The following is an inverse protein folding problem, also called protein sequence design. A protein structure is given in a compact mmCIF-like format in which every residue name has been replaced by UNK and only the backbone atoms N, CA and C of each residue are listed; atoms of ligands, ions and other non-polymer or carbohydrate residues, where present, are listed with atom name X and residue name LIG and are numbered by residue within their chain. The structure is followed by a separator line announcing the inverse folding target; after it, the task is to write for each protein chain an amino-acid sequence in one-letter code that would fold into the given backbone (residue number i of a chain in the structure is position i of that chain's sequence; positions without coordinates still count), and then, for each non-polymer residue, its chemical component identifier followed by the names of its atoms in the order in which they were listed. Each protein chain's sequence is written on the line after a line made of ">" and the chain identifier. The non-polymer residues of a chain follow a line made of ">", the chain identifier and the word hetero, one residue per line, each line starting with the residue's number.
data_IF_140613370369
#
_entry.id   IF_140613370369
#
_cell.length_a   1.000
_cell.length_b   1.000
_cell.length_c   1.000
_cell.angle_alpha   90.00
_cell.angle_beta   90.00
_cell.angle_gamma   90.00
#
_symmetry.space_group_name_H-M   'P 1'
#
loop_
_entity.id
_entity.type
_entity.pdbx_description
1 polymer ?
#
# COMPACT_ATOMS: atom_id res chain seq x y z
N UNK A 1 14.21 -15.66 -3.79
CA UNK A 1 14.51 -14.32 -4.37
C UNK A 1 13.00 -13.39 -3.31
N UNK A 2 11.36 -13.80 -3.52
CA UNK A 2 10.89 -12.73 -3.56
C UNK A 2 10.85 -12.81 -1.52
N UNK A 3 10.99 -13.24 -1.39
CA UNK A 3 11.51 -13.68 0.67
C UNK A 3 12.02 -12.84 1.44
N UNK A 4 13.50 -12.85 0.66
CA UNK A 4 14.54 -11.96 1.08
C UNK A 4 14.25 -10.45 1.13
N UNK A 5 13.55 -10.28 -0.16
CA UNK A 5 13.23 -8.12 -0.42
C UNK A 5 12.28 -8.39 0.59
N UNK A 6 11.41 -8.93 1.45
CA UNK A 6 10.43 -8.81 2.34
C UNK A 6 10.97 -8.49 3.80
N UNK A 7 12.54 -9.17 3.67
CA UNK A 7 13.05 -9.15 5.07
C UNK A 7 13.98 -8.26 5.39
N UNK A 8 14.92 -7.60 4.21
CA UNK A 8 15.14 -6.52 4.43
C UNK A 8 14.61 -5.17 4.56
N UNK A 9 13.66 -4.86 4.34
CA UNK A 9 12.81 -3.79 4.10
C UNK A 9 12.09 -3.60 5.49
N UNK A 10 12.01 -4.71 6.54
CA UNK A 10 11.45 -4.17 7.57
C UNK A 10 12.35 -3.28 8.98
N UNK A 11 13.54 -2.77 8.19
CA UNK A 11 14.50 -2.45 9.21
C UNK A 11 14.77 -0.76 8.98
N UNK A 12 14.03 -0.33 7.47
CA UNK A 12 14.29 1.16 6.91
C UNK A 12 13.76 2.51 8.20
N UNK A 13 14.13 3.14 8.97
CA UNK A 13 13.83 3.73 9.41
C UNK A 13 12.85 4.96 9.24
N UNK A 14 11.82 4.87 8.71
CA UNK A 14 10.87 6.23 8.34
C UNK A 14 11.14 7.55 9.34
N UNK A 15 11.41 8.80 8.53
CA UNK A 15 11.37 10.41 9.25
C UNK A 15 9.69 10.59 9.76
N UNK A 16 9.68 10.94 11.04
CA UNK A 16 8.61 11.77 11.75
C UNK A 16 7.89 12.37 10.58
N UNK A 17 6.20 12.05 10.32
CA UNK A 17 5.73 12.86 9.49
C UNK A 17 4.15 12.26 9.82
N UNK A 18 4.06 12.68 11.31
CA UNK A 18 2.54 12.68 12.21
C UNK A 18 2.19 13.55 12.81
N UNK A 19 1.68 14.63 13.10
CA UNK A 19 1.89 15.95 13.62
C UNK A 19 0.09 16.38 14.21
N UNK A 20 0.07 16.64 15.42
CA UNK A 20 -1.04 17.08 16.57
C UNK A 20 -1.94 17.66 15.56
N UNK A 21 -3.29 17.38 16.67
CA UNK A 21 -4.63 17.82 16.46
C UNK A 21 -4.83 19.39 16.74
N UNK A 22 -4.32 20.81 15.89
CA UNK A 22 -4.81 22.07 16.10
C UNK A 22 -4.70 22.98 14.58
N UNK A 23 -5.58 22.91 13.66
CA UNK A 23 -5.67 24.06 12.58
C UNK A 23 -6.43 25.01 13.12
N UNK A 24 -6.04 26.07 14.32
CA UNK A 24 -6.80 27.51 13.90
C UNK A 24 -5.55 28.54 12.54
N UNK A 25 -6.58 28.73 11.78
CA UNK A 25 -5.80 29.31 10.34
C UNK A 25 -5.38 30.75 10.71
N UNK A 26 -3.74 31.18 10.82
CA UNK A 26 -3.26 32.28 10.74
C UNK A 26 -2.69 32.52 9.62
N UNK A 27 -2.08 33.37 9.44
CA UNK A 27 -1.51 33.85 8.07
C UNK A 27 0.16 33.19 8.05
N UNK A 28 0.98 33.43 6.98
CA UNK A 28 2.18 32.95 6.85
C UNK A 28 3.05 34.03 7.48
N UNK A 29 3.91 33.47 8.24
CA UNK A 29 5.24 34.31 7.81
C UNK A 29 6.08 32.82 8.73
N UNK A 30 7.56 32.72 7.72
CA UNK A 30 7.99 31.37 8.14
C UNK A 30 8.89 31.41 9.54
N UNK A 31 8.93 30.32 10.26
CA UNK A 31 10.00 29.62 11.00
C UNK A 31 9.88 28.15 11.05
N UNK A 32 11.30 27.48 11.26
CA UNK A 32 11.37 26.38 10.52
C UNK A 32 10.85 25.37 11.79
N UNK A 33 10.49 24.47 11.95
CA UNK A 33 9.63 23.46 12.58
C UNK A 33 8.58 23.21 12.98
N UNK A 34 7.40 23.90 12.33
CA UNK A 34 6.09 23.74 12.71
C UNK A 34 5.33 22.27 11.77
N UNK A 35 4.95 21.45 12.72
CA UNK A 35 4.90 20.14 11.92
C UNK A 35 3.13 19.92 12.25
N UNK A 36 2.77 19.78 10.87
CA UNK A 36 1.74 19.98 10.16
C UNK A 36 0.56 18.43 10.64
N UNK A 37 -0.25 18.77 11.38
CA UNK A 37 -0.90 17.22 11.44
C UNK A 37 -2.29 17.13 10.33
N UNK A 38 -1.95 16.54 10.18
CA UNK A 38 -2.89 15.58 8.87
C UNK A 38 -4.35 14.65 9.06
N UNK A 39 -4.83 15.33 9.55
CA UNK A 39 -5.89 14.36 9.94
C UNK A 39 -6.74 14.38 9.12
N UNK A 40 -7.91 13.20 8.81
CA UNK A 40 -8.35 12.66 7.76
C UNK A 40 -8.43 12.69 6.18
N UNK A 41 -8.52 12.31 5.18
CA UNK A 41 -8.33 12.05 3.74
C UNK A 41 -7.08 12.97 3.27
N UNK A 42 -6.08 11.76 2.54
CA UNK A 42 -5.00 12.35 1.98
C UNK A 42 -5.34 13.36 1.39
N UNK A 43 -5.21 14.07 0.62
CA UNK A 43 -4.64 14.81 -0.52
C UNK A 43 -3.70 14.62 -1.56
N UNK A 44 -4.09 14.54 -2.79
CA UNK A 44 -2.65 13.85 -4.02
C UNK A 44 -1.43 14.45 -3.56
N UNK A 45 -1.57 15.96 -3.43
CA UNK A 45 0.14 16.20 -2.97
C UNK A 45 0.92 15.96 -1.80
N UNK A 46 -0.31 14.84 -0.97
CA UNK A 46 0.48 14.40 0.17
C UNK A 46 1.00 12.81 -0.26
N UNK A 47 0.09 12.52 -0.71
CA UNK A 47 0.37 11.02 -2.03
C UNK A 47 1.63 10.85 -2.38
N UNK A 48 1.67 12.40 -2.86
CA UNK A 48 2.93 12.13 -3.71
C UNK A 48 4.36 12.12 -3.06
N UNK A 49 4.19 13.25 -2.03
CA UNK A 49 5.51 12.91 -1.30
C UNK A 49 5.56 11.96 -0.19
N UNK A 50 4.55 11.14 0.03
CA UNK A 50 4.69 9.61 0.43
C UNK A 50 5.17 8.90 -0.03
N UNK A 51 4.99 8.79 -1.63
CA UNK A 51 5.55 8.30 -2.48
C UNK A 51 7.31 8.77 -2.89
N UNK A 52 7.60 9.89 -2.71
CA UNK A 52 9.27 10.21 -2.46
C UNK A 52 9.72 9.66 -1.58
N UNK A 53 8.78 9.92 -0.21
CA UNK A 53 9.60 9.04 1.08
C UNK A 53 9.83 8.06 1.39
N UNK A 54 9.35 7.11 0.19
CA UNK A 54 9.22 4.99 0.29
C UNK A 54 8.06 4.93 1.13
N UNK A 55 7.51 5.60 1.54
CA UNK A 55 6.23 5.33 2.32
C UNK A 55 5.21 4.55 1.34
N UNK A 56 5.06 4.88 0.53
CA UNK A 56 3.73 4.29 -0.33
C UNK A 56 4.94 3.75 -1.61
N UNK A 57 5.39 2.48 -2.37
CA UNK A 57 6.37 2.14 -2.99
C UNK A 57 5.77 1.35 -4.02
N UNK A 58 6.40 1.00 -5.26
CA UNK A 58 5.66 0.10 -6.28
C UNK A 58 6.75 -0.74 -6.50
N UNK A 59 7.09 -2.27 -6.99
CA UNK A 59 8.05 -2.96 -8.17
C UNK A 59 8.41 -2.47 -9.40
N UNK A 60 7.83 -1.35 -9.78
CA UNK A 60 7.44 -0.64 -11.17
C UNK A 60 7.46 1.03 -10.80
N UNK A 61 7.17 1.61 -11.76
CA UNK A 61 7.16 3.17 -11.04
C UNK A 61 5.53 3.34 -10.90
N UNK A 62 5.16 4.36 -10.17
CA UNK A 62 3.82 5.20 -10.02
C UNK A 62 3.94 5.95 -10.84
N UNK A 63 2.86 5.91 -11.81
CA UNK A 63 2.55 7.01 -12.59
C UNK A 63 1.70 8.20 -11.83
N UNK A 64 1.86 9.13 -12.32
CA UNK A 64 1.52 10.27 -12.24
C UNK A 64 -0.46 10.05 -12.14
N UNK A 65 -0.93 9.46 -13.37
CA UNK A 65 -2.56 9.01 -13.37
C UNK A 65 -3.13 8.46 -12.87
N UNK A 66 -2.45 7.29 -11.62
CA UNK A 66 -2.87 6.64 -10.53
C UNK A 66 -3.10 7.80 -9.28
N UNK A 67 -2.34 9.00 -9.28
CA UNK A 67 -2.30 9.97 -8.35
C UNK A 67 -4.15 10.56 -8.50
N UNK A 68 -4.93 10.26 -7.67
CA UNK A 68 -6.04 11.08 -7.43
C UNK A 68 -6.14 12.12 -7.11
N UNK A 69 -6.92 12.92 -6.41
CA UNK A 69 -7.03 14.28 -5.70
C UNK A 69 -7.26 14.13 -4.70
N UNK A 70 -7.77 12.36 -3.96
CA UNK A 70 -7.90 12.28 -2.73
C UNK A 70 -7.39 10.48 -2.65
N UNK A 71 -7.00 9.73 -3.74
CA UNK A 71 -6.93 8.35 -3.36
C UNK A 71 -5.72 8.06 -4.58
N UNK A 72 -5.13 6.79 -4.30
CA UNK A 72 -4.53 6.14 -5.16
C UNK A 72 -5.27 4.91 -5.96
N UNK A 73 -4.80 5.25 -7.26
CA UNK A 73 -5.18 3.78 -8.12
C UNK A 73 -4.24 2.66 -8.10
N UNK A 74 -4.86 1.60 -7.35
CA UNK A 74 -3.99 0.34 -7.31
C UNK A 74 -3.75 -0.89 -8.80
N UNK A 75 -2.89 -0.89 -8.79
CA UNK A 75 -2.30 -1.89 -9.91
C UNK A 75 -2.63 -3.57 -8.99
N UNK A 76 -3.23 -4.40 -9.87
CA UNK A 76 -2.88 -5.97 -9.81
C UNK A 76 -1.20 -6.58 -10.17
N UNK A 77 -1.15 -7.35 -9.57
CA UNK A 77 0.35 -8.02 -9.87
C UNK A 77 -0.40 -8.85 -10.73
N UNK A 78 0.27 -9.86 -11.42
CA UNK A 78 0.71 -10.67 -12.53
C UNK A 78 0.12 -12.06 -12.12
N UNK A 79 -0.33 -12.16 -10.80
CA UNK A 79 -0.44 -13.07 -10.13
C UNK A 79 -1.88 -13.18 -9.58
N UNK A 80 -2.78 -14.16 -9.75
CA UNK A 80 -4.07 -14.35 -8.73
C UNK A 80 -3.87 -15.82 -8.04
N UNK A 81 -4.63 -15.98 -6.79
CA UNK A 81 -4.35 -17.17 -6.28
C UNK A 81 -6.10 -17.64 -5.94
N UNK A 82 -6.62 -18.83 -6.47
CA UNK A 82 -8.16 -19.23 -6.63
C UNK A 82 -7.86 -19.58 -4.84
N UNK A 83 -8.82 -19.29 -3.95
CA UNK A 83 -8.76 -19.61 -2.66
C UNK A 83 -10.11 -20.48 -1.69
N UNK A 84 -10.36 -21.07 -1.40
CA UNK A 84 -11.19 -22.01 -0.95
C UNK A 84 -12.15 -21.23 0.30
N UNK A 85 -11.29 -20.06 0.79
CA UNK A 85 -12.65 -19.24 1.03
C UNK A 85 -11.98 -17.70 1.73
N UNK A 86 -12.57 -16.70 2.00
CA UNK A 86 -11.87 -15.26 2.41
C UNK A 86 -11.54 -16.14 4.11
N UNK A 87 -10.43 -14.84 4.19
CA UNK A 87 -10.08 -15.16 5.67
C UNK A 87 -9.62 -13.55 6.12
N UNK A 88 -9.54 -13.96 7.59
CA UNK A 88 -8.56 -12.37 7.93
C UNK A 88 -7.40 -13.22 8.67
N UNK A 89 -6.43 -12.44 8.53
CA UNK A 89 -5.19 -12.65 9.14
C UNK A 89 -5.27 -12.28 10.40
N UNK A 90 -5.21 -13.29 11.58
CA UNK A 90 -5.59 -12.87 12.95
C UNK A 90 -4.07 -12.99 13.75
N UNK A 91 -3.70 -14.16 12.90
CA UNK A 91 -2.27 -14.58 13.41
C UNK A 91 -1.09 -15.04 12.37
N UNK A 92 -0.05 -14.63 12.09
CA UNK A 92 0.58 -14.95 11.13
C UNK A 92 0.74 -14.19 9.63
N UNK A 93 1.19 -14.27 9.13
CA UNK A 93 1.66 -13.67 7.32
C UNK A 93 0.31 -14.23 6.49
N UNK A 94 -0.10 -13.48 5.63
CA UNK A 94 -0.79 -13.51 4.72
C UNK A 94 -0.39 -14.48 3.55
N UNK A 95 0.40 -14.70 3.27
CA UNK A 95 1.96 -15.98 2.61
C UNK A 95 1.13 -17.66 3.25
N UNK A 96 1.50 -17.20 4.61
CA UNK A 96 1.34 -18.49 5.47
C UNK A 96 -0.29 -18.90 4.90
N UNK A 97 -0.87 -18.21 5.07
CA UNK A 97 -2.20 -18.66 4.94
C UNK A 97 -2.56 -19.15 3.66
N UNK A 98 -2.40 -18.08 2.52
CA UNK A 98 -1.91 -18.87 1.37
C UNK A 98 -1.45 -20.08 1.04
N UNK A 99 -0.69 -20.72 1.51
CA UNK A 99 -0.20 -21.97 1.42
C UNK A 99 -1.27 -23.15 1.81
N UNK A 100 -1.74 -22.84 2.96
CA UNK A 100 -3.14 -23.85 3.55
C UNK A 100 -4.32 -23.35 2.93
N UNK A 101 -4.84 -22.19 2.20
CA UNK A 101 -5.91 -21.89 1.25
C UNK A 101 -5.76 -22.14 0.05
N UNK A 102 -4.48 -21.70 -0.70
CA UNK A 102 -4.54 -21.73 -2.12
C UNK A 102 -5.15 -22.86 -2.81
N UNK A 103 -6.06 -22.83 -3.78
CA UNK A 103 -6.17 -23.97 -4.88
C UNK A 103 -5.33 -24.01 -5.95
N UNK A 104 -5.37 -22.67 -6.59
CA UNK A 104 -4.92 -22.70 -7.80
C UNK A 104 -3.77 -21.52 -7.90
N UNK A 105 -3.00 -21.35 -8.62
CA UNK A 105 -2.05 -20.33 -8.85
C UNK A 105 -2.66 -19.98 -10.09
N UNK A 106 -2.91 -18.69 -10.57
CA UNK A 106 -3.11 -18.67 -11.59
C UNK A 106 -2.00 -16.99 -12.38
N UNK A 107 -1.69 -17.19 -13.77
CA UNK A 107 -0.72 -15.87 -14.26
C UNK A 107 -2.33 -15.08 -14.72
N UNK A 108 -1.90 -13.52 -14.68
CA UNK A 108 -3.29 -13.09 -15.09
C UNK A 108 -2.11 -11.88 -15.92
N UNK A 109 -1.19 -12.03 -16.66
CA UNK A 109 -0.18 -10.71 -16.72
C UNK A 109 -1.37 -10.67 -18.32
N UNK A 110 -1.50 -11.94 -19.33
CA UNK A 110 -2.31 -11.76 -20.28
C UNK A 110 -3.83 -12.02 -20.39
N UNK A 111 -4.50 -11.42 -19.04
CA UNK A 111 -5.92 -12.04 -18.76
C UNK A 111 -5.67 -12.55 -18.38
N UNK A 112 -7.09 -13.14 -17.62
CA UNK A 112 -7.22 -14.27 -17.45
C UNK A 112 -9.29 -14.32 -16.98
N UNK A 113 -9.77 -15.63 -16.92
CA UNK A 113 -11.15 -15.70 -16.99
C UNK A 113 -11.43 -15.84 -15.87
N UNK A 114 -11.88 -15.07 -14.00
CA UNK A 114 -11.84 -15.56 -13.16
C UNK A 114 -13.65 -15.90 -13.15
N UNK A 115 -14.12 -17.00 -12.36
CA UNK A 115 -14.87 -17.99 -12.09
C UNK A 115 -15.82 -17.07 -11.31
N UNK A 116 -17.13 -17.11 -11.80
CA UNK A 116 -18.35 -16.37 -10.54
C UNK A 116 -18.47 -17.67 -9.53
N UNK A 117 -18.69 -16.56 -8.45
CA UNK A 117 -18.48 -17.62 -7.13
C UNK A 117 -17.68 -17.75 -6.65
N UNK A 118 -16.49 -17.64 -7.40
CA UNK A 118 -15.25 -18.39 -6.25
C UNK A 118 -13.94 -16.96 -5.63
N UNK A 119 -13.87 -17.59 -4.89
CA UNK A 119 -12.75 -15.97 -3.95
C UNK A 119 -11.25 -16.16 -4.84
N UNK A 120 -10.74 -15.20 -5.20
CA UNK A 120 -9.14 -14.72 -5.54
C UNK A 120 -8.46 -13.60 -4.62
N UNK A 121 -7.31 -14.03 -4.18
CA UNK A 121 -6.55 -12.97 -3.74
C UNK A 121 -5.83 -12.71 -4.95
N UNK A 122 -5.29 -11.41 -5.30
CA UNK A 122 -4.70 -10.55 -6.02
C UNK A 122 -3.59 -10.01 -5.51
N UNK A 123 -2.36 -9.97 -4.93
CA UNK A 123 -1.45 -9.08 -4.61
C UNK A 123 -1.78 -7.81 -5.50
N UNK A 124 -1.44 -6.52 -4.53
CA UNK A 124 -0.96 -5.14 -5.88
C UNK A 124 0.45 -5.25 -5.74
N UNK A 125 0.40 -3.99 -6.62
CA UNK A 125 2.09 -3.90 -6.91
C UNK A 125 2.20 -2.77 -5.85
N UNK A 126 1.53 -2.06 -5.96
CA UNK A 126 1.91 -0.98 -4.44
C UNK A 126 1.60 -1.48 -3.29
N UNK A 127 2.77 -0.83 -2.44
CA UNK A 127 3.08 -1.71 -1.00
C UNK A 127 3.03 0.01 -0.15
N UNK A 128 2.44 -0.41 1.12
CA UNK A 128 2.93 0.55 1.95
C UNK A 128 3.77 0.34 2.99
N UNK A 129 4.47 1.30 3.70
CA UNK A 129 5.87 1.10 4.96
C UNK A 129 5.54 2.61 5.66
N UNK A 130 4.43 2.71 6.12
CA UNK A 130 3.99 3.70 7.33
C UNK A 130 4.78 3.79 8.12
N UNK A 131 5.13 4.67 9.31
CA UNK A 131 5.70 4.86 10.60
C UNK A 131 4.94 4.66 11.43
N UNK A 132 5.44 3.96 12.59
CA UNK A 132 4.60 3.32 13.89
C UNK A 132 3.80 4.69 14.99
#
# INVERSE_FOLDING_TARGET
>A
MLLEILRTMSKKKSPDLFLDDNVHETESNGAPGQKISISGILPGQIIRTMIENGEIWSQGNISEEQIQPASLDLRLSDIAYRIRASFLPSEGSVQEKLKELALHKIDISDGAVLETGCVYLVPLMEALSLPE
#
